data_IF_686908112891
#
_entry.id   IF_686908112891
#
_cell.length_a   1.000
_cell.length_b   1.000
_cell.length_c   1.000
_cell.angle_alpha   90.00
_cell.angle_beta   90.00
_cell.angle_gamma   90.00
#
_symmetry.space_group_name_H-M   'P 1'
#
loop_
_entity.id
_entity.type
_entity.pdbx_description
1 polymer ?
#
# COMPACT_ATOMS: atom_id res chain seq x y z
N UNK A 1 -5.41 -6.16 24.18
CA UNK A 1 -4.94 -5.65 22.63
C UNK A 1 -5.76 -5.12 22.31
N UNK A 2 -5.20 -4.39 21.53
CA UNK A 2 -6.72 -3.63 20.39
C UNK A 2 -7.29 -4.45 19.17
N UNK A 3 -7.72 -4.03 18.02
CA UNK A 3 -8.11 -4.12 16.73
C UNK A 3 -7.43 -5.04 16.37
N UNK A 4 -5.87 -4.36 15.76
CA UNK A 4 -4.93 -5.57 15.32
C UNK A 4 -4.66 -6.74 15.98
N UNK A 5 -4.49 -6.69 17.26
CA UNK A 5 -3.70 -7.84 18.02
C UNK A 5 -2.37 -7.67 17.89
N UNK A 6 -1.77 -6.80 17.91
CA UNK A 6 -0.51 -6.47 17.96
C UNK A 6 0.41 -5.88 19.09
N UNK A 7 1.51 -6.80 19.95
CA UNK A 7 1.94 -5.97 21.03
C UNK A 7 3.11 -5.00 20.15
N UNK A 8 4.37 -5.11 21.59
CA UNK A 8 5.14 -4.28 21.77
C UNK A 8 5.84 -4.49 20.42
N UNK A 9 6.49 -5.83 20.01
CA UNK A 9 7.28 -6.53 19.36
C UNK A 9 6.56 -6.46 17.93
N UNK A 10 7.52 -6.13 16.82
CA UNK A 10 7.22 -6.02 15.35
C UNK A 10 6.60 -7.43 15.06
N UNK A 11 5.43 -7.53 14.35
CA UNK A 11 5.08 -8.13 13.49
C UNK A 11 4.86 -8.49 12.11
N UNK A 12 6.16 -9.40 11.83
CA UNK A 12 6.27 -8.92 10.13
C UNK A 12 6.27 -11.01 9.93
N UNK A 13 5.67 -10.84 8.75
CA UNK A 13 4.95 -11.77 7.96
C UNK A 13 6.26 -12.73 7.03
N UNK A 14 6.85 -11.34 6.15
CA UNK A 14 8.28 -11.65 5.55
C UNK A 14 8.88 -10.48 4.91
N UNK A 15 10.27 -10.23 4.37
CA UNK A 15 10.96 -9.70 4.04
C UNK A 15 11.48 -10.11 2.49
N UNK A 16 11.14 -9.48 1.44
CA UNK A 16 11.02 -9.99 0.16
C UNK A 16 11.54 -8.72 -0.43
N UNK A 17 12.15 -9.35 -1.79
CA UNK A 17 12.79 -8.42 -3.00
C UNK A 17 11.55 -8.52 -3.89
N UNK A 18 10.62 -7.10 -4.11
CA UNK A 18 9.50 -7.65 -4.68
C UNK A 18 9.60 -6.96 -6.07
N UNK A 19 9.36 -6.93 -7.41
CA UNK A 19 9.16 -6.47 -8.38
C UNK A 19 7.92 -5.84 -9.01
N UNK A 20 7.15 -5.88 -8.55
CA UNK A 20 5.81 -5.89 -8.54
C UNK A 20 5.24 -4.41 -8.20
N UNK A 21 5.51 -3.30 -7.71
CA UNK A 21 5.60 -2.28 -7.68
C UNK A 21 5.57 -1.10 -8.58
N UNK A 22 5.30 0.06 -8.60
CA UNK A 22 5.24 1.41 -9.16
C UNK A 22 6.36 1.17 -9.83
N UNK A 23 6.82 1.74 -11.35
CA UNK A 23 7.89 1.28 -12.36
C UNK A 23 9.19 2.42 -11.48
N UNK A 24 8.52 3.34 -10.90
CA UNK A 24 9.46 4.21 -10.24
C UNK A 24 10.33 4.24 -8.82
N UNK A 25 9.16 2.94 -8.10
CA UNK A 25 10.08 2.26 -6.90
C UNK A 25 11.12 1.10 -7.37
N UNK A 26 10.32 0.37 -8.25
CA UNK A 26 10.94 -0.98 -8.89
C UNK A 26 12.15 -0.89 -9.27
N UNK A 27 12.24 -0.02 -10.64
CA UNK A 27 13.31 0.36 -11.10
C UNK A 27 13.82 -1.25 -11.60
N UNK A 28 14.91 -1.18 -11.99
CA UNK A 28 15.60 -2.75 -12.62
C UNK A 28 16.30 -3.53 -11.68
N UNK A 29 15.82 -3.43 -10.14
CA UNK A 29 16.48 -4.31 -8.93
C UNK A 29 15.33 -4.51 -8.45
N UNK A 30 13.84 -3.72 -7.99
CA UNK A 30 13.01 -3.97 -7.38
C UNK A 30 12.97 -3.50 -5.41
N UNK A 31 11.97 -3.67 -5.09
CA UNK A 31 12.06 -3.05 -3.34
C UNK A 31 12.05 -3.99 -2.46
N UNK A 32 12.97 -3.89 -1.81
CA UNK A 32 12.51 -4.43 -0.46
C UNK A 32 11.31 -4.48 0.52
N UNK A 33 10.67 -5.34 0.30
CA UNK A 33 9.36 -4.91 1.11
C UNK A 33 9.47 -5.73 2.29
N UNK A 34 8.78 -4.85 3.15
CA UNK A 34 8.77 -5.44 4.48
C UNK A 34 7.02 -5.54 4.64
N UNK A 35 6.52 -7.36 4.93
CA UNK A 35 5.10 -7.04 5.23
C UNK A 35 4.69 -6.95 6.24
N UNK A 36 3.77 -6.49 7.07
CA UNK A 36 3.77 -6.53 8.21
C UNK A 36 2.65 -7.55 8.31
N UNK A 37 2.10 -8.58 9.15
CA UNK A 37 1.20 -9.47 9.56
C UNK A 37 0.21 -8.67 10.41
N UNK A 38 -0.99 -8.74 10.43
CA UNK A 38 -2.55 -8.28 10.63
C UNK A 38 -2.81 -6.99 9.63
N UNK A 39 -3.66 -6.51 10.40
CA UNK A 39 -3.94 -5.15 9.19
C UNK A 39 -5.00 -4.44 10.69
N UNK A 40 -5.62 -2.53 10.49
CA UNK A 40 -6.16 -2.11 10.74
C UNK A 40 -7.12 -1.82 10.41
N UNK A 41 -7.58 -2.77 9.21
CA UNK A 41 -8.53 -2.63 8.08
C UNK A 41 -9.17 -4.39 8.04
N UNK A 42 -10.63 -4.58 7.81
CA UNK A 42 -10.57 -5.96 7.56
C UNK A 42 -11.21 -6.40 5.56
N UNK A 43 -10.46 -6.33 5.37
CA UNK A 43 -10.66 -5.99 3.46
C UNK A 43 -10.79 -7.49 3.16
N UNK A 44 -12.51 -8.11 2.78
CA UNK A 44 -12.81 -9.05 2.64
C UNK A 44 -12.24 -9.51 1.00
N UNK A 45 -11.94 -8.88 0.86
CA UNK A 45 -11.11 -8.85 -1.22
C UNK A 45 -8.97 -8.46 -0.76
N UNK A 46 -9.01 -8.74 0.22
CA UNK A 46 -7.34 -8.33 1.08
C UNK A 46 -6.78 -9.59 0.17
N UNK A 47 -5.90 -8.95 -0.92
CA UNK A 47 -4.84 -10.13 -2.01
C UNK A 47 -3.79 -10.72 -0.74
N UNK A 48 -3.60 -9.78 0.69
CA UNK A 48 -2.74 -10.26 2.01
C UNK A 48 -3.57 -11.16 2.69
N UNK A 49 -4.65 -11.76 2.05
CA UNK A 49 -5.63 -12.26 3.53
C UNK A 49 -4.87 -13.07 4.20
N UNK A 50 -3.93 -13.91 3.92
CA UNK A 50 -3.18 -14.70 4.12
C UNK A 50 -2.21 -14.70 5.63
N UNK A 51 -2.02 -13.01 5.66
CA UNK A 51 -0.82 -12.45 6.98
C UNK A 51 -2.17 -11.22 7.38
N UNK A 52 -2.86 -10.89 6.71
CA UNK A 52 -4.07 -9.79 7.02
C UNK A 52 -4.85 -9.87 8.29
N UNK A 53 -5.00 -11.45 8.69
CA UNK A 53 -5.81 -11.22 9.27
C UNK A 53 -5.58 -11.27 10.82
N UNK A 54 -6.32 -10.42 11.68
CA UNK A 54 -5.80 -10.59 12.93
C UNK A 54 -6.27 -11.63 13.90
N UNK A 55 -7.22 -12.36 13.27
CA UNK A 55 -6.79 -13.83 14.32
C UNK A 55 -5.89 -15.04 13.75
N UNK A 56 -5.14 -14.92 12.77
CA UNK A 56 -4.17 -16.06 12.41
C UNK A 56 -2.93 -15.41 12.66
N UNK A 57 -2.01 -16.13 12.92
CA UNK A 57 -0.80 -16.03 13.68
C UNK A 57 -0.03 -17.47 13.20
N UNK A 58 1.05 -17.01 12.82
CA UNK A 58 1.91 -18.06 12.30
C UNK A 58 3.73 -18.32 12.82
N UNK A 59 4.27 -19.25 12.86
CA UNK A 59 5.37 -19.01 14.06
C UNK A 59 6.46 -18.96 13.11
N UNK A 60 6.32 -18.74 11.84
CA UNK A 60 7.61 -18.32 11.17
C UNK A 60 7.31 -16.89 10.95
N UNK A 61 6.55 -16.32 11.53
CA UNK A 61 6.35 -14.99 11.43
C UNK A 61 7.77 -14.28 12.65
N UNK A 62 8.17 -12.73 11.16
CA UNK A 62 9.46 -12.47 12.44
C UNK A 62 9.16 -11.30 13.72
N UNK A 63 9.16 -11.47 14.60
CA UNK A 63 8.81 -10.78 16.23
C UNK A 63 10.13 -10.27 16.78
N UNK A 64 11.39 -10.38 16.16
CA UNK A 64 12.63 -9.98 16.54
C UNK A 64 13.16 -8.83 15.73
N UNK A 65 13.13 -7.34 15.94
CA UNK A 65 13.67 -6.38 15.21
C UNK A 65 15.34 -7.04 14.79
N UNK A 66 16.20 -7.46 15.44
CA UNK A 66 17.44 -8.14 14.69
C UNK A 66 16.79 -9.06 13.63
N UNK A 67 16.49 -10.20 14.15
CA UNK A 67 16.06 -10.90 12.70
C UNK A 67 15.59 -9.80 11.45
N UNK A 68 14.33 -9.00 11.86
CA UNK A 68 13.77 -8.03 10.46
C UNK A 68 15.12 -7.54 9.66
N UNK A 69 15.53 -7.00 10.67
CA UNK A 69 17.21 -5.87 10.13
C UNK A 69 17.82 -7.07 9.55
N UNK A 70 18.03 -7.98 9.32
CA UNK A 70 19.21 -9.04 9.10
C UNK A 70 18.70 -9.06 7.80
N UNK A 71 17.39 -9.46 7.41
CA UNK A 71 16.97 -9.75 6.44
C UNK A 71 16.69 -9.04 5.66
N UNK A 72 16.48 -7.07 6.07
CA UNK A 72 16.75 -6.08 5.31
C UNK A 72 18.07 -6.01 4.33
N UNK A 73 18.97 -6.11 5.16
CA UNK A 73 20.17 -5.85 5.29
C UNK A 73 20.81 -6.65 4.16
N UNK A 74 20.53 -8.28 4.52
CA UNK A 74 20.41 -9.41 2.75
C UNK A 74 20.39 -8.99 1.39
N UNK A 75 18.79 -7.71 1.48
CA UNK A 75 18.57 -7.78 0.30
C UNK A 75 19.10 -6.34 -0.21
N UNK A 76 19.14 -5.10 0.69
CA UNK A 76 19.91 -4.02 0.57
C UNK A 76 21.77 -4.42 -0.07
N UNK A 77 22.07 -5.31 0.28
CA UNK A 77 23.47 -5.51 0.06
C UNK A 77 23.50 -5.84 -1.07
N UNK A 78 22.32 -7.02 -2.40
CA UNK A 78 22.47 -6.63 -3.62
C UNK A 78 21.94 -5.58 -4.50
N UNK A 79 22.10 -3.66 -4.17
CA UNK A 79 21.91 -2.59 -4.59
C UNK A 79 20.74 -2.51 -4.90
N UNK A 80 19.75 -2.78 -3.70
CA UNK A 80 18.45 -2.38 -3.92
C UNK A 80 18.43 -0.84 -2.86
N UNK A 81 17.88 0.31 -3.59
CA UNK A 81 17.94 1.42 -3.65
C UNK A 81 16.80 2.14 -2.16
N UNK A 82 15.33 0.74 -2.20
CA UNK A 82 13.95 1.12 -1.71
C UNK A 82 13.74 0.61 -1.10
N UNK A 83 13.49 0.55 0.25
CA UNK A 83 12.98 0.01 1.49
C UNK A 83 11.11 0.44 1.58
N UNK A 84 10.24 -0.75 1.36
CA UNK A 84 9.15 -0.47 1.26
C UNK A 84 8.72 -0.99 2.96
N UNK A 85 7.44 -0.83 3.44
CA UNK A 85 6.72 -1.08 4.91
C UNK A 85 5.19 -1.35 4.22
N UNK A 86 4.91 -2.41 4.09
CA UNK A 86 3.75 -2.38 3.54
C UNK A 86 2.64 -2.75 4.86
N UNK A 87 1.45 -2.13 4.89
CA UNK A 87 0.30 -1.72 5.98
C UNK A 87 0.89 -1.31 7.12
N UNK A 88 1.59 -0.38 7.66
CA UNK A 88 2.74 -0.40 8.46
C UNK A 88 2.36 0.26 9.76
N UNK A 89 0.27 1.18 9.06
CA UNK A 89 -0.36 1.50 9.62
C UNK A 89 -0.62 1.08 11.21
N UNK A 90 -0.57 0.33 11.74
CA UNK A 90 -0.77 -0.48 13.21
C UNK A 90 0.14 -0.90 13.69
N UNK A 91 1.17 -0.76 12.99
CA UNK A 91 2.97 -0.95 13.83
C UNK A 91 3.93 0.18 13.49
N UNK A 92 3.62 1.68 13.53
CA UNK A 92 4.55 2.39 13.34
C UNK A 92 5.76 2.94 14.15
N UNK A 93 5.13 2.18 15.77
CA UNK A 93 6.51 2.11 16.85
C UNK A 93 7.84 1.80 16.23
N UNK A 94 7.21 -0.17 15.66
CA UNK A 94 8.04 -0.82 15.11
C UNK A 94 8.81 -0.59 14.04
N UNK A 95 7.90 0.24 13.29
CA UNK A 95 8.66 0.25 11.73
C UNK A 95 9.50 1.10 12.03
N UNK A 96 9.81 2.77 12.77
CA UNK A 96 10.40 3.71 13.09
C UNK A 96 11.93 2.97 13.96
N UNK A 97 11.44 1.81 14.58
CA UNK A 97 12.75 1.17 15.57
C UNK A 97 13.36 0.36 13.87
N UNK A 98 12.84 -0.25 13.32
CA UNK A 98 13.29 -0.75 12.37
C UNK A 98 14.36 0.10 11.45
N UNK A 99 13.78 1.25 10.99
CA UNK A 99 14.37 2.13 10.20
C UNK A 99 15.49 2.41 10.80
N UNK A 100 15.43 3.08 12.20
CA UNK A 100 16.95 3.39 12.81
C UNK A 100 17.78 2.36 12.90
N UNK A 101 17.44 1.28 13.12
CA UNK A 101 18.57 -0.27 13.26
C UNK A 101 19.14 -0.41 11.76
N UNK A 102 18.23 -0.07 10.67
CA UNK A 102 18.64 -0.17 9.33
C UNK A 102 19.87 1.03 9.00
N UNK A 103 19.72 2.04 9.33
CA UNK A 103 20.52 3.65 9.83
C UNK A 103 21.55 3.06 10.38
N UNK A 104 21.75 2.85 11.31
CA UNK A 104 22.89 2.44 12.07
C UNK A 104 23.72 1.28 11.89
N UNK A 105 23.20 0.78 10.73
CA UNK A 105 23.87 -0.51 9.79
C UNK A 105 24.85 -0.21 8.81
N UNK A 106 24.57 1.48 8.31
CA UNK A 106 25.14 2.48 7.84
C UNK A 106 23.82 2.19 6.67
N UNK A 107 23.07 1.94 6.29
CA UNK A 107 22.28 1.62 5.18
C UNK A 107 21.09 2.84 5.24
N UNK A 108 21.13 3.70 4.26
CA UNK A 108 20.21 4.68 4.26
C UNK A 108 19.38 4.54 2.82
N UNK A 109 18.73 3.57 2.65
CA UNK A 109 17.49 3.01 1.63
C UNK A 109 16.26 4.49 1.50
N UNK A 110 15.77 4.88 0.32
CA UNK A 110 14.61 5.41 0.00
C UNK A 110 13.43 4.67 0.87
N UNK A 111 12.67 5.21 2.06
CA UNK A 111 11.74 4.86 2.89
C UNK A 111 9.92 4.97 2.29
N UNK A 112 9.95 4.05 1.96
CA UNK A 112 8.38 4.12 1.09
C UNK A 112 6.96 3.38 2.31
N UNK A 113 6.54 4.35 2.52
CA UNK A 113 5.18 4.21 4.08
C UNK A 113 4.02 3.68 2.63
N UNK A 114 4.07 2.33 2.30
CA UNK A 114 2.80 1.68 1.94
C UNK A 114 1.96 1.15 2.47
N UNK A 115 0.54 2.18 2.84
CA UNK A 115 -0.49 2.02 3.77
C UNK A 115 -1.67 2.13 2.94
N UNK A 116 -3.16 1.43 4.13
CA UNK A 116 -4.46 1.40 3.28
C UNK A 116 -5.15 2.81 3.29
N UNK A 117 -4.72 3.42 3.73
CA UNK A 117 -4.85 5.26 3.68
C UNK A 117 -5.41 5.69 5.04
N UNK A 118 -5.98 4.70 5.64
CA UNK A 118 -6.64 4.80 7.21
C UNK A 118 -6.30 5.07 7.91
N UNK A 119 -5.37 5.89 8.08
CA UNK A 119 -4.21 6.24 9.25
C UNK A 119 -4.61 7.87 9.96
N UNK A 120 -3.94 7.42 10.96
CA UNK A 120 -4.19 8.47 11.96
C UNK A 120 -3.35 10.08 11.90
N UNK A 121 -3.98 11.05 11.58
CA UNK A 121 -3.37 12.50 10.80
C UNK A 121 -2.14 12.62 12.13
N UNK A 122 -2.17 12.36 13.52
CA UNK A 122 -1.04 12.60 14.17
C UNK A 122 -0.33 11.55 14.17
N UNK A 123 -0.68 10.46 13.74
CA UNK A 123 1.08 9.47 13.92
C UNK A 123 1.50 9.93 12.38
N UNK A 124 0.62 10.16 11.33
CA UNK A 124 1.49 10.93 10.00
C UNK A 124 2.42 11.97 10.29
N UNK A 125 2.14 12.83 11.13
CA UNK A 125 2.63 14.61 12.13
C UNK A 125 4.26 13.76 11.94
N UNK A 126 3.75 12.53 12.73
CA UNK A 126 5.72 12.09 13.49
C UNK A 126 6.40 11.52 12.90
N UNK A 127 5.64 11.25 11.40
CA UNK A 127 6.55 10.00 10.15
C UNK A 127 7.17 11.90 9.44
N UNK A 128 6.83 12.99 9.48
CA UNK A 128 7.67 14.06 8.70
C UNK A 128 9.03 13.61 8.86
N UNK A 129 9.89 14.24 8.11
CA UNK A 129 11.49 14.04 7.65
C UNK A 129 11.81 12.45 7.78
N UNK A 130 11.16 11.70 8.15
CA UNK A 130 11.21 10.48 8.33
C UNK A 130 10.92 9.61 6.96
N UNK A 131 9.73 9.48 6.20
CA UNK A 131 9.32 8.86 5.22
C UNK A 131 9.52 9.63 3.76
N UNK A 132 10.48 9.12 2.59
CA UNK A 132 10.48 9.53 1.83
C UNK A 132 9.67 9.35 0.89
N UNK A 133 8.69 8.57 0.39
CA UNK A 133 7.78 8.24 -0.17
C UNK A 133 6.23 7.70 0.65
N UNK A 134 5.20 8.46 0.38
CA UNK A 134 4.01 7.90 0.29
C UNK A 134 3.26 6.93 -0.32
N UNK A 135 2.82 5.86 -0.02
CA UNK A 135 1.75 5.12 -1.26
C UNK A 135 0.72 4.76 -0.45
N UNK A 136 -0.22 5.86 -0.12
CA UNK A 136 -1.53 5.31 0.27
C UNK A 136 -2.02 5.13 -0.44
N UNK A 137 -3.04 3.87 0.02
CA UNK A 137 -4.38 3.38 -0.70
C UNK A 137 -5.57 4.68 -0.67
N UNK A 138 -6.36 5.35 -1.32
CA UNK A 138 -7.56 5.49 -1.54
C UNK A 138 -8.79 4.61 -1.89
N UNK A 139 -9.26 3.94 -1.24
CA UNK A 139 -9.92 2.77 -1.41
C UNK A 139 -11.60 2.92 -2.01
N UNK A 140 -11.79 3.88 -1.07
CA UNK A 140 -13.73 4.44 -1.10
C UNK A 140 -13.98 5.83 -1.47
N UNK A 141 -15.06 6.27 -1.63
CA UNK A 141 -15.94 7.58 -1.84
C UNK A 141 -16.95 7.27 -0.56
N UNK A 142 -17.76 6.10 -0.87
CA UNK A 142 -19.19 5.89 -0.19
C UNK A 142 -18.72 5.06 1.33
N UNK A 143 -19.05 5.76 2.46
CA UNK A 143 -18.83 5.07 3.47
C UNK A 143 -19.63 3.70 4.07
N UNK A 144 -20.52 3.91 3.60
CA UNK A 144 -21.32 2.15 3.40
C UNK A 144 -20.43 1.14 2.57
N UNK A 145 -19.94 1.32 1.43
CA UNK A 145 -19.66 0.58 0.65
C UNK A 145 -17.75 0.13 1.83
N UNK A 146 -17.19 0.90 2.05
CA UNK A 146 -16.04 1.07 3.38
C UNK A 146 -16.34 -0.19 4.52
N UNK A 147 -17.64 0.30 4.97
CA UNK A 147 -18.13 -0.78 6.05
C UNK A 147 -18.35 -2.45 5.49
N UNK A 148 -18.85 -1.96 4.36
CA UNK A 148 -19.39 -3.50 4.02
C UNK A 148 -18.21 -4.37 3.62
N UNK A 149 -17.06 -3.66 3.35
CA UNK A 149 -15.96 -4.36 2.70
C UNK A 149 -15.12 -4.24 3.06
N UNK A 150 -14.09 -3.54 3.86
CA UNK A 150 -13.04 -3.35 4.99
C UNK A 150 -13.44 -3.48 6.14
N UNK A 151 -14.62 -3.35 7.03
CA UNK A 151 -15.05 -2.70 8.33
C UNK A 151 -14.90 -1.61 8.65
N UNK A 152 -14.82 -0.04 7.66
CA UNK A 152 -14.13 0.89 7.64
C UNK A 152 -15.25 2.05 8.36
N UNK A 153 -15.23 2.39 9.13
CA UNK A 153 -16.32 3.80 9.86
C UNK A 153 -15.53 4.61 9.12
N UNK A 154 -16.07 5.64 8.48
CA UNK A 154 -15.74 6.87 8.47
C UNK A 154 -14.61 6.75 7.52
N UNK A 155 -14.15 5.49 6.44
CA UNK A 155 -12.94 5.87 5.75
C UNK A 155 -12.57 6.74 4.85
N UNK A 156 -13.83 7.36 3.77
CA UNK A 156 -13.62 9.04 3.28
C UNK A 156 -13.10 10.14 4.07
N UNK A 157 -13.53 10.23 5.35
CA UNK A 157 -13.07 11.34 6.12
C UNK A 157 -11.63 11.17 6.57
N UNK A 158 -11.27 9.99 6.98
CA UNK A 158 -10.16 9.84 7.48
C UNK A 158 -8.81 9.58 6.40
N UNK A 159 -9.14 8.98 5.66
CA UNK A 159 -8.36 8.66 4.55
C UNK A 159 -7.99 10.35 3.55
N UNK A 160 -9.48 10.76 4.00
CA UNK A 160 -8.77 11.96 2.88
C UNK A 160 -7.92 13.49 3.91
N UNK A 161 -8.22 13.28 4.83
CA UNK A 161 -7.24 13.83 6.23
C UNK A 161 -6.16 13.35 6.05
N UNK A 162 -5.69 12.17 6.16
CA UNK A 162 -4.67 11.31 5.89
C UNK A 162 -3.36 11.86 4.87
N UNK A 163 -4.47 11.61 3.13
CA UNK A 163 -3.59 12.25 2.41
C UNK A 163 -3.39 13.80 2.13
N UNK A 164 -4.42 14.52 2.86
CA UNK A 164 -3.89 16.19 2.84
C UNK A 164 -2.56 16.72 3.86
N UNK A 165 -2.35 15.26 5.12
CA UNK A 165 -1.23 15.46 5.42
C UNK A 165 -0.06 14.82 5.09
N UNK A 166 -0.30 13.90 4.22
CA UNK A 166 1.13 13.45 3.43
C UNK A 166 1.09 14.13 1.94
N UNK A 167 -0.07 14.72 1.53
CA UNK A 167 0.49 16.12 0.69
C UNK A 167 1.05 17.22 1.47
N UNK A 168 0.79 17.58 2.53
CA UNK A 168 1.66 18.69 3.27
C UNK A 168 2.58 18.58 3.03
N UNK A 169 3.50 17.41 3.34
CA UNK A 169 4.83 16.79 3.88
C UNK A 169 5.55 16.64 2.51
N UNK A 170 4.74 16.60 1.34
CA UNK A 170 5.75 15.80 -0.13
C UNK A 170 5.27 16.90 -1.39
N UNK A 171 3.87 17.33 -1.22
CA UNK A 171 3.58 18.25 -2.19
C UNK A 171 3.14 17.13 -3.74
N UNK A 172 3.20 17.95 -4.62
CA UNK A 172 2.81 16.98 -6.07
C UNK A 172 3.85 16.85 -6.65
N UNK A 173 5.18 17.17 -6.64
CA UNK A 173 6.56 16.48 -7.32
C UNK A 173 6.62 15.19 -6.76
N UNK A 174 7.50 14.67 -7.59
CA UNK A 174 7.54 13.04 -7.65
C UNK A 174 9.16 13.61 -8.16
N UNK A 175 10.28 13.50 -7.18
CA UNK A 175 11.52 13.79 -7.51
C UNK A 175 12.49 12.41 -7.74
N UNK A 176 13.05 11.93 -8.87
CA UNK A 176 13.55 10.91 -9.38
C UNK A 176 14.96 10.98 -9.35
N UNK A 177 16.03 10.38 -8.78
CA UNK A 177 17.60 9.58 -9.48
C UNK A 177 17.71 9.88 -10.82
N UNK A 178 18.67 10.03 -10.85
CA UNK A 178 19.41 10.01 -12.29
C UNK A 178 19.13 8.61 -12.78
N UNK A 179 18.63 7.42 -12.33
CA UNK A 179 18.35 5.92 -13.03
C UNK A 179 16.82 6.12 -12.86
N UNK A 180 15.99 6.98 -12.76
CA UNK A 180 14.53 6.97 -12.56
C UNK A 180 13.88 6.74 -11.49
N UNK A 181 14.54 6.27 -10.65
CA UNK A 181 13.71 6.04 -9.12
C UNK A 181 13.41 6.92 -8.33
N UNK A 182 12.26 6.95 -7.73
CA UNK A 182 11.90 7.71 -6.79
C UNK A 182 12.52 7.73 -5.50
N UNK A 183 13.11 9.23 -5.25
CA UNK A 183 13.61 9.72 -3.92
C UNK A 183 12.53 10.30 -2.45
N UNK A 184 11.77 10.99 -3.36
CA UNK A 184 10.67 11.64 -2.82
C UNK A 184 9.59 11.87 -2.81
N UNK A 185 8.22 11.75 -2.65
CA UNK A 185 6.97 12.60 -2.97
C UNK A 185 5.80 11.49 -2.52
N UNK A 186 4.75 10.96 -3.27
CA UNK A 186 3.46 10.96 -3.19
C UNK A 186 2.96 10.76 -4.49
N UNK A 187 2.37 9.43 -4.35
CA UNK A 187 2.01 8.34 -5.11
C UNK A 187 0.55 7.70 -4.73
N UNK A 188 -0.63 8.25 -5.20
CA UNK A 188 -2.12 7.64 -4.54
C UNK A 188 -2.35 6.26 -5.74
N UNK A 189 -2.51 5.41 -4.61
CA UNK A 189 -3.16 3.93 -5.05
C UNK A 189 -4.28 4.24 -5.11
N UNK A 190 -4.95 3.35 -6.38
CA UNK A 190 -6.63 3.62 -6.24
C UNK A 190 -6.95 1.82 -7.05
N UNK A 191 -7.83 0.86 -6.07
CA UNK A 191 -7.53 -0.53 -7.31
C UNK A 191 -9.27 0.04 -7.29
N UNK A 192 -9.62 -0.38 -8.53
CA UNK A 192 -10.96 -0.30 -8.83
C UNK A 192 -11.76 -2.06 -8.32
N UNK A 193 -13.00 -1.51 -8.32
CA UNK A 193 -14.17 -2.85 -8.07
C UNK A 193 -14.80 -3.01 -8.78
N UNK A 194 -14.86 -4.56 -8.78
CA UNK A 194 -16.51 -4.37 -9.80
C UNK A 194 -17.55 -4.10 -9.19
N UNK A 195 -18.14 -3.66 -9.78
CA UNK A 195 -19.79 -2.94 -9.83
C UNK A 195 -19.32 -1.39 -9.19
N UNK A 196 -18.40 -1.03 -9.05
CA UNK A 196 -18.16 0.25 -8.17
C UNK A 196 -17.17 1.08 -8.99
N UNK A 197 -17.43 1.38 -10.56
CA UNK A 197 -16.79 2.13 -10.99
C UNK A 197 -17.18 3.59 -10.91
N UNK A 198 -18.35 3.81 -10.18
CA UNK A 198 -18.73 5.26 -9.85
C UNK A 198 -18.53 5.77 -8.29
N UNK A 199 -17.98 5.06 -7.78
CA UNK A 199 -17.70 5.11 -6.59
C UNK A 199 -15.77 5.62 -6.56
N UNK A 200 -15.27 4.33 -7.94
CA UNK A 200 -13.92 5.27 -8.24
C UNK A 200 -13.58 6.27 -8.76
N UNK A 201 -14.64 6.96 -9.41
CA UNK A 201 -14.67 8.15 -10.26
C UNK A 201 -15.39 9.19 -9.33
N UNK A 202 -15.59 9.17 -8.21
CA UNK A 202 -15.98 10.01 -6.83
C UNK A 202 -14.82 10.06 -6.35
N UNK A 203 -13.81 9.14 -5.97
CA UNK A 203 -12.55 9.05 -4.96
C UNK A 203 -11.80 10.27 -5.94
N UNK A 204 -11.45 9.79 -6.99
CA UNK A 204 -10.43 10.73 -8.19
C UNK A 204 -10.90 12.00 -8.18
N UNK A 205 -12.76 12.49 -8.04
CA UNK A 205 -12.82 13.61 -8.10
C UNK A 205 -12.58 14.39 -7.05
N UNK A 206 -13.33 13.99 -5.95
CA UNK A 206 -12.59 13.93 -4.15
C UNK A 206 -10.93 14.50 -4.41
N UNK A 207 -10.39 13.75 -4.66
CA UNK A 207 -8.73 13.94 -4.77
C UNK A 207 -8.55 15.17 -5.41
N UNK A 208 -9.24 15.30 -6.58
CA UNK A 208 -8.29 16.57 -7.54
C UNK A 208 -8.94 17.74 -6.67
N UNK A 209 -10.14 17.65 -6.18
CA UNK A 209 -10.92 19.08 -5.55
C UNK A 209 -10.25 18.76 -4.00
N UNK A 210 -9.82 18.01 -3.43
CA UNK A 210 -9.36 18.25 -2.13
C UNK A 210 -8.44 18.70 -2.11
N UNK A 211 -7.50 17.95 -2.80
CA UNK A 211 -5.72 17.96 -2.22
C UNK A 211 -5.33 18.46 -3.60
N UNK A 212 -5.23 18.05 -4.64
CA UNK A 212 -4.68 18.55 -5.83
C UNK A 212 -4.69 17.04 -7.07
N UNK A 213 -5.35 18.12 -8.47
CA UNK A 213 -4.88 17.30 -9.35
C UNK A 213 -3.45 16.97 -10.22
N UNK A 214 -2.63 17.52 -9.89
CA UNK A 214 -0.90 17.26 -10.36
C UNK A 214 -0.63 16.19 -9.20
N UNK A 215 -0.99 15.67 -8.56
CA UNK A 215 -0.40 14.73 -8.03
C UNK A 215 -0.63 13.16 -8.80
N UNK A 216 0.66 12.21 -8.36
CA UNK A 216 0.85 10.96 -9.10
C UNK A 216 -0.42 9.89 -8.59
N UNK A 217 -0.93 9.47 -9.33
CA UNK A 217 -2.47 8.40 -9.54
C UNK A 217 -1.78 7.19 -9.84
N UNK A 218 -1.79 5.87 -9.29
CA UNK A 218 -1.84 4.45 -9.90
C UNK A 218 -3.17 3.81 -9.81
N UNK A 219 -3.50 3.40 -10.56
CA UNK A 219 -4.70 3.24 -10.99
C UNK A 219 -4.44 1.90 -11.25
N UNK A 220 -5.15 1.22 -10.63
CA UNK A 220 -5.12 -0.43 -10.37
C UNK A 220 -6.26 -1.21 -10.33
N UNK A 221 -5.70 -2.08 -12.01
CA UNK A 221 -7.40 -3.50 -11.83
C UNK A 221 -6.77 -4.53 -11.53
N UNK A 222 -5.86 -5.19 -10.72
CA UNK A 222 -5.43 -5.84 -10.22
C UNK A 222 -6.61 -6.83 -9.24
N UNK A 223 -7.76 -6.33 -9.24
CA UNK A 223 -8.61 -7.46 -8.74
C UNK A 223 -8.92 -8.36 -9.22
N UNK A 224 -8.70 -9.38 -7.89
CA UNK A 224 -8.83 -10.69 -7.69
C UNK A 224 -10.18 -11.62 -6.51
N UNK A 225 -11.13 -12.23 -7.19
CA UNK A 225 -11.89 -12.60 -6.41
C UNK A 225 -11.50 -13.81 -5.59
N UNK A 226 -10.84 -13.42 -4.19
CA UNK A 226 -10.38 -15.19 -3.39
C UNK A 226 -11.55 -15.76 -2.76
N UNK A 227 -11.78 -16.94 -3.61
CA UNK A 227 -12.91 -17.42 -2.81
C UNK A 227 -13.31 -17.90 -1.49
N UNK A 228 -12.13 -18.16 -0.98
CA UNK A 228 -11.93 -18.19 0.41
C UNK A 228 -12.22 -17.45 1.05
N UNK A 229 -12.65 -15.93 0.58
CA UNK A 229 -13.33 -15.09 1.05
C UNK A 229 -14.79 -14.79 1.48
N UNK A 230 -15.49 -15.41 0.87
CA UNK A 230 -16.69 -15.71 0.78
C UNK A 230 -17.44 -14.43 0.29
N UNK A 231 -17.22 -13.23 -0.43
CA UNK A 231 -17.03 -12.28 -1.22
C UNK A 231 -18.61 -11.70 -1.60
N UNK A 232 -19.01 -10.74 -1.54
CA UNK A 232 -21.09 -10.43 -1.69
C UNK A 232 -20.62 -10.21 -3.48
N UNK A 233 -21.69 -10.79 -4.03
CA UNK A 233 -22.01 -10.98 -5.27
C UNK A 233 -21.57 -9.42 -6.21
N UNK A 234 -21.54 -8.69 -5.62
CA UNK A 234 -21.53 -7.74 -6.94
C UNK A 234 -19.89 -7.85 -6.60
N UNK A 235 -19.22 -7.82 -6.01
CA UNK A 235 -17.68 -7.95 -5.76
C UNK A 235 -17.17 -9.67 -6.27
N UNK A 236 -18.01 -9.99 -6.66
CA UNK A 236 -17.46 -11.81 -6.67
C UNK A 236 -17.04 -12.34 -8.07
N UNK A 237 -16.60 -11.55 -8.95
CA UNK A 237 -15.94 -11.24 -10.23
C UNK A 237 -14.63 -10.86 -10.41
N UNK A 238 -13.99 -10.71 -11.56
CA UNK A 238 -13.07 -9.97 -12.34
C UNK A 238 -13.87 -8.69 -12.80
N UNK A 239 -12.82 -7.77 -12.36
CA UNK A 239 -13.09 -6.28 -13.57
C UNK A 239 -13.58 -6.10 -14.74
N UNK A 240 -14.42 -5.83 -15.20
CA UNK A 240 -15.18 -5.58 -16.51
C UNK A 240 -14.61 -4.65 -17.25
N UNK A 241 -14.10 -4.76 -19.15
CA UNK A 241 -12.97 -3.60 -19.35
C UNK A 241 -13.83 -2.43 -19.13
N UNK A 242 -15.16 -2.78 -19.27
CA UNK A 242 -16.29 -0.91 -19.57
C UNK A 242 -16.28 -0.48 -18.55
N UNK A 243 -15.99 -1.03 -17.08
CA UNK A 243 -15.96 -0.85 -15.81
C UNK A 243 -14.38 0.13 -16.00
N UNK A 244 -13.22 -0.77 -16.02
CA UNK A 244 -12.07 -0.03 -15.78
C UNK A 244 -11.88 1.36 -16.76
N UNK A 245 -12.02 0.92 -17.89
CA UNK A 245 -11.87 2.12 -18.86
C UNK A 245 -12.89 3.37 -18.80
N UNK A 246 -13.92 3.43 -18.49
CA UNK A 246 -14.49 4.52 -17.06
C UNK A 246 -14.20 5.33 -16.24
N UNK A 247 -13.25 4.19 -15.31
CA UNK A 247 -12.45 5.43 -14.79
C UNK A 247 -10.93 5.62 -15.02
N UNK A 248 -10.51 4.89 -16.05
CA UNK A 248 -9.51 5.99 -16.82
C UNK A 248 -9.76 7.06 -17.36
N UNK A 249 -10.69 6.68 -18.35
CA UNK A 249 -11.16 8.17 -18.48
C UNK A 249 -11.43 9.63 -17.66
N UNK A 250 -12.03 9.30 -16.73
CA UNK A 250 -11.81 9.96 -15.37
C UNK A 250 -10.05 10.62 -15.06
N UNK A 251 -9.23 9.62 -15.04
CA UNK A 251 -8.42 9.87 -14.94
C UNK A 251 -7.40 11.02 -15.90
N UNK A 252 -7.61 10.65 -16.96
CA UNK A 252 -7.48 11.31 -17.99
C UNK A 252 -7.51 12.71 -18.15
N UNK A 253 -9.19 13.13 -17.82
CA UNK A 253 -9.89 13.76 -18.05
C UNK A 253 -9.60 15.18 -16.66
N UNK A 254 -9.07 14.83 -15.69
CA UNK A 254 -9.15 15.56 -14.19
C UNK A 254 -7.20 15.59 -14.60
N UNK A 255 -6.75 15.39 -15.60
CA UNK A 255 -5.19 15.58 -15.57
C UNK A 255 -4.47 14.57 -14.50
N UNK A 256 -4.47 13.75 -13.70
CA UNK A 256 -3.82 13.47 -13.07
C UNK A 256 -2.15 12.65 -13.99
N UNK A 257 -1.09 12.48 -12.99
CA UNK A 257 -0.57 12.19 -13.41
C UNK A 257 -0.38 10.56 -13.07
N UNK A 258 1.04 10.10 -13.46
CA UNK A 258 1.28 8.68 -12.80
C UNK A 258 0.83 7.02 -14.01
N UNK A 259 0.25 6.17 -13.23
CA UNK A 259 0.60 4.87 -14.31
C UNK A 259 -1.04 4.01 -13.96
N UNK A 260 -1.46 3.98 -14.86
CA UNK A 260 -2.83 2.93 -15.39
C UNK A 260 -2.02 1.39 -15.63
N UNK A 261 -2.40 0.52 -14.76
CA UNK A 261 -2.12 -0.57 -14.75
C UNK A 261 -3.09 -1.61 -16.33
N UNK A 262 -2.04 -2.51 -16.63
CA UNK A 262 -3.31 -3.44 -17.15
C UNK A 262 -4.02 -3.94 -16.81
N UNK A 263 -5.43 -4.58 -18.22
CA UNK A 263 -6.53 -4.89 -17.37
C UNK A 263 -6.10 -6.76 -16.95
N UNK A 264 -4.99 -6.98 -17.28
CA UNK A 264 -4.78 -8.56 -17.13
C UNK A 264 -3.82 -9.00 -15.98
N UNK A 265 -3.31 -7.88 -15.59
CA UNK A 265 -2.38 -7.76 -13.92
C UNK A 265 -3.05 -8.91 -12.98
N UNK A 266 -4.53 -9.09 -13.00
CA UNK A 266 -5.08 -9.94 -11.83
C UNK A 266 -4.22 -11.44 -11.82
N UNK A 267 -3.76 -11.88 -13.05
CA UNK A 267 -3.42 -13.18 -12.85
C UNK A 267 -1.53 -13.03 -12.35
N UNK A 268 -1.25 -11.61 -12.78
CA UNK A 268 0.22 -12.19 -12.29
C UNK A 268 0.76 -11.19 -10.85
N UNK A 269 -0.74 -10.84 -9.82
CA UNK A 269 -0.10 -10.17 -8.92
C UNK A 269 -0.70 -10.51 -7.72
N UNK A 270 -1.33 -11.94 -7.07
CA UNK A 270 -2.04 -12.13 -6.60
C UNK A 270 -0.74 -13.36 -5.68
N UNK A 271 -0.27 -12.91 -4.25
CA UNK A 271 0.58 -13.37 -3.89
C UNK A 271 0.61 -14.63 -2.83
N UNK A 272 1.13 -15.44 -3.07
CA UNK A 272 0.87 -17.25 -1.84
C UNK A 272 1.88 -16.85 -0.74
N UNK A 273 1.46 -16.31 0.47
CA UNK A 273 2.47 -16.24 1.59
C UNK A 273 2.60 -17.66 2.39
N UNK A 274 2.37 -18.51 1.64
CA UNK A 274 2.46 -20.02 2.24
C UNK A 274 4.19 -20.42 1.60
N UNK A 275 4.40 -19.79 0.41
CA UNK A 275 6.12 -19.72 -0.17
C UNK A 275 7.22 -19.12 0.89
N UNK A 276 8.00 -19.40 0.37
CA UNK A 276 9.59 -18.85 0.84
C UNK A 276 9.64 -17.61 0.17
N UNK A 277 8.94 -17.01 -1.47
CA UNK A 277 8.88 -16.05 -1.82
C UNK A 277 7.57 -15.86 -2.17
N UNK A 278 6.51 -15.06 -1.99
CA UNK A 278 5.28 -14.91 -1.51
C UNK A 278 4.94 -14.72 -3.80
N UNK A 279 6.04 -14.05 -4.44
CA UNK A 279 5.81 -13.14 -5.54
C UNK A 279 6.52 -14.20 -6.64
N UNK A 280 6.87 -15.31 -6.39
CA UNK A 280 7.27 -16.55 -7.16
C UNK A 280 6.26 -16.85 -7.80
N UNK A 281 6.00 -16.82 -9.40
CA UNK A 281 5.08 -17.16 -10.27
C UNK A 281 5.60 -18.61 -10.90
#
# INVERSE_FOLDING_TARGET
MGYCRVGAEPLVSCVVLHKGEEPVLTGSKGVCNVFFAHCNLGCRFCQNYQISCNSQFDINWLTSTNSIVNAILATLKTGVKVLGFVSPSHQVKQMLEIIAAVQKAGFNPTIVYNSNGYDSVTTLKQLDGVIDIYLPDFKYFNNAIAKRYSDANGYREQALAALKEMYRQKGSPLFVDDEGIAESGLIVRHLVLPSHADDSVAVLNLIAQEVSSNIHVSLLSQFFPVEKNNLPTAINRVLHKEEYDRVVQEVEKLGFKGWVQDLNSPDFYLPDFERDNPFEY
#
